data_IF_367879684942
#
_entry.id   IF_367879684942
#
_cell.length_a   1.000
_cell.length_b   1.000
_cell.length_c   1.000
_cell.angle_alpha   90.00
_cell.angle_beta   90.00
_cell.angle_gamma   90.00
#
_symmetry.space_group_name_H-M   'P 1'
#
loop_
_entity.id
_entity.type
_entity.pdbx_description
1 polymer ?
2 non-polymer ?
3 water ?
#
# COMPACT_ATOMS: atom_id res chain seq x y z
N UNK A 3 -16.61 5.20 -3.81
CA UNK A 3 -15.93 5.75 -2.63
C UNK A 3 -15.62 4.74 -1.55
N UNK A 4 -16.71 4.25 -1.01
CA UNK A 4 -16.71 3.30 0.09
C UNK A 4 -16.07 3.97 1.32
N UNK A 5 -16.06 5.30 1.29
CA UNK A 5 -15.55 6.12 2.40
C UNK A 5 -14.10 5.75 2.75
N UNK A 6 -13.32 5.38 1.73
CA UNK A 6 -11.93 4.98 1.92
C UNK A 6 -11.03 5.98 2.67
N UNK A 7 -11.07 7.25 2.28
CA UNK A 7 -10.23 8.26 2.93
C UNK A 7 -10.50 8.36 4.44
N UNK A 8 -11.77 8.29 4.83
CA UNK A 8 -12.14 8.34 6.25
C UNK A 8 -11.58 7.11 6.96
N UNK A 9 -11.75 5.94 6.35
CA UNK A 9 -11.24 4.69 6.93
C UNK A 9 -9.71 4.73 7.01
N UNK A 10 -9.07 5.27 5.98
CA UNK A 10 -7.61 5.37 5.95
C UNK A 10 -7.12 6.34 7.04
N UNK A 11 -7.80 7.47 7.18
CA UNK A 11 -7.46 8.47 8.18
C UNK A 11 -7.62 7.90 9.59
N UNK A 12 -8.66 7.12 9.79
CA UNK A 12 -8.92 6.50 11.08
C UNK A 12 -7.76 5.53 11.38
N UNK A 13 -7.41 4.68 10.41
CA UNK A 13 -6.31 3.75 10.60
C UNK A 13 -4.99 4.48 10.86
N UNK A 14 -4.78 5.56 10.11
CA UNK A 14 -3.57 6.37 10.24
C UNK A 14 -3.51 7.03 11.62
N UNK A 15 -4.65 7.57 12.08
CA UNK A 15 -4.68 8.23 13.39
C UNK A 15 -4.31 7.25 14.49
N UNK A 16 -4.71 5.99 14.33
CA UNK A 16 -4.37 4.96 15.31
C UNK A 16 -2.85 4.73 15.32
N UNK A 17 -2.23 4.74 14.14
CA UNK A 17 -0.79 4.55 14.03
C UNK A 17 -0.07 5.73 14.68
N UNK A 18 -0.49 6.93 14.30
CA UNK A 18 0.11 8.15 14.81
C UNK A 18 -0.04 8.27 16.32
N UNK A 19 -1.22 7.95 16.85
CA UNK A 19 -1.43 8.05 18.29
C UNK A 19 -0.51 7.09 19.03
N UNK A 20 -0.26 5.93 18.43
CA UNK A 20 0.62 4.94 19.05
C UNK A 20 2.05 5.50 19.10
N UNK A 21 2.53 6.08 18.00
CA UNK A 21 3.89 6.64 17.95
C UNK A 21 4.04 7.84 18.89
N UNK A 22 3.06 8.73 18.86
CA UNK A 22 3.07 9.91 19.71
C UNK A 22 3.19 9.50 21.17
N UNK A 23 2.50 8.42 21.53
CA UNK A 23 2.54 7.92 22.89
C UNK A 23 3.95 7.54 23.31
N UNK A 24 4.67 6.85 22.43
CA UNK A 24 6.04 6.47 22.72
C UNK A 24 6.89 7.72 22.89
N UNK A 25 6.71 8.69 21.99
CA UNK A 25 7.50 9.91 22.07
C UNK A 25 7.16 10.71 23.34
N UNK A 26 5.89 10.69 23.73
CA UNK A 26 5.50 11.44 24.94
C UNK A 26 6.18 10.91 26.21
N UNK A 27 6.55 9.63 26.23
CA UNK A 27 7.19 9.07 27.41
C UNK A 27 8.48 9.80 27.77
N UNK A 28 9.05 10.53 26.82
CA UNK A 28 10.29 11.27 27.05
C UNK A 28 10.08 12.64 27.70
N UNK A 29 8.84 13.12 27.70
CA UNK A 29 8.56 14.41 28.29
C UNK A 29 9.34 15.52 27.60
N UNK A 30 9.57 15.34 26.31
CA UNK A 30 10.30 16.31 25.48
C UNK A 30 9.49 16.61 24.23
N UNK A 31 9.02 17.85 24.10
CA UNK A 31 8.23 18.24 22.93
C UNK A 31 9.04 18.32 21.64
N UNK A 32 10.34 18.55 21.76
CA UNK A 32 11.19 18.64 20.57
C UNK A 32 11.07 17.38 19.72
N UNK A 33 11.13 16.21 20.35
CA UNK A 33 11.03 14.97 19.59
C UNK A 33 9.69 14.86 18.85
N UNK A 34 8.63 15.43 19.42
CA UNK A 34 7.31 15.40 18.79
C UNK A 34 7.38 16.21 17.50
N UNK A 35 7.94 17.42 17.62
CA UNK A 35 8.10 18.32 16.48
C UNK A 35 8.85 17.69 15.32
N UNK A 36 9.87 16.88 15.61
CA UNK A 36 10.64 16.25 14.55
C UNK A 36 9.88 15.12 13.86
N UNK A 37 9.01 14.45 14.59
CA UNK A 37 8.21 13.37 14.02
C UNK A 37 7.20 14.00 13.05
N UNK A 38 6.51 15.02 13.53
CA UNK A 38 5.50 15.73 12.73
C UNK A 38 6.08 16.27 11.43
N UNK A 39 7.27 16.86 11.52
CA UNK A 39 7.93 17.42 10.34
C UNK A 39 8.24 16.36 9.30
N UNK A 40 8.52 15.14 9.75
CA UNK A 40 8.85 14.05 8.85
C UNK A 40 7.59 13.37 8.28
N UNK A 41 6.43 13.64 8.87
CA UNK A 41 5.18 13.04 8.39
C UNK A 41 4.43 13.93 7.39
N UNK A 42 4.42 15.24 7.65
CA UNK A 42 3.72 16.20 6.78
C UNK A 42 3.95 16.07 5.28
N UNK A 43 2.89 16.31 4.51
CA UNK A 43 2.97 16.26 3.07
C UNK A 43 3.14 14.91 2.40
N UNK A 44 3.00 13.83 3.16
CA UNK A 44 3.15 12.50 2.58
C UNK A 44 1.91 11.62 2.77
N UNK A 45 1.86 10.52 2.03
CA UNK A 45 0.75 9.58 2.14
C UNK A 45 -0.24 9.56 0.98
N UNK A 46 -0.21 10.58 0.14
CA UNK A 46 -1.14 10.65 -1.00
C UNK A 46 -1.05 9.43 -1.93
N UNK A 47 -2.21 8.89 -2.29
CA UNK A 47 -2.26 7.74 -3.20
C UNK A 47 -1.90 8.25 -4.58
N UNK A 48 -0.88 7.66 -5.19
CA UNK A 48 -0.44 8.09 -6.51
C UNK A 48 -0.95 7.22 -7.64
N UNK A 49 -1.19 5.95 -7.36
CA UNK A 49 -1.68 5.05 -8.39
C UNK A 49 -2.26 3.76 -7.80
N UNK A 50 -3.19 3.16 -8.54
CA UNK A 50 -3.85 1.92 -8.13
C UNK A 50 -4.23 1.17 -9.41
N UNK A 51 -3.50 0.10 -9.71
CA UNK A 51 -3.75 -0.70 -10.91
C UNK A 51 -3.99 -2.18 -10.61
N UNK A 52 -4.66 -2.86 -11.54
CA UNK A 52 -4.97 -4.29 -11.42
C UNK A 52 -4.25 -5.10 -12.51
N UNK A 53 -3.78 -6.29 -12.15
CA UNK A 53 -3.09 -7.16 -13.11
C UNK A 53 -3.74 -8.54 -13.10
N UNK A 54 -3.61 -9.28 -14.20
CA UNK A 54 -4.18 -10.62 -14.28
C UNK A 54 -3.21 -11.62 -13.67
N UNK A 55 -3.62 -12.88 -13.62
CA UNK A 55 -2.82 -13.96 -13.04
C UNK A 55 -1.47 -14.19 -13.71
N UNK A 56 -1.28 -13.64 -14.91
CA UNK A 56 -0.03 -13.81 -15.64
C UNK A 56 0.93 -12.65 -15.43
N UNK A 57 0.47 -11.62 -14.72
CA UNK A 57 1.31 -10.47 -14.48
C UNK A 57 1.07 -9.38 -15.51
N UNK A 58 0.09 -9.59 -16.38
CA UNK A 58 -0.24 -8.60 -17.40
C UNK A 58 -1.29 -7.65 -16.88
N UNK A 59 -1.25 -6.40 -17.36
CA UNK A 59 -2.23 -5.41 -16.91
C UNK A 59 -3.59 -5.68 -17.49
N UNK A 60 -4.51 -4.76 -17.25
CA UNK A 60 -5.86 -4.89 -17.75
C UNK A 60 -5.95 -5.10 -19.25
N UNK A 66 3.08 -6.94 -22.41
CA UNK A 66 3.96 -8.02 -21.88
C UNK A 66 3.79 -8.11 -20.37
N UNK A 67 4.03 -9.30 -19.79
CA UNK A 67 3.89 -9.49 -18.34
C UNK A 67 4.85 -8.61 -17.55
N UNK A 68 4.52 -8.36 -16.29
CA UNK A 68 5.37 -7.53 -15.44
C UNK A 68 6.18 -8.42 -14.50
N UNK A 69 7.50 -8.37 -14.65
CA UNK A 69 8.40 -9.18 -13.83
C UNK A 69 8.15 -9.12 -12.33
N UNK A 70 8.09 -7.92 -11.77
CA UNK A 70 7.86 -7.79 -10.34
C UNK A 70 6.51 -8.37 -9.94
N UNK A 71 5.49 -8.15 -10.77
CA UNK A 71 4.16 -8.68 -10.48
C UNK A 71 4.18 -10.21 -10.54
N UNK A 72 4.84 -10.77 -11.55
CA UNK A 72 4.94 -12.22 -11.68
C UNK A 72 5.62 -12.79 -10.44
N UNK A 73 6.71 -12.15 -10.06
CA UNK A 73 7.47 -12.57 -8.90
C UNK A 73 6.57 -12.51 -7.68
N UNK A 74 5.80 -11.43 -7.56
CA UNK A 74 4.89 -11.27 -6.44
C UNK A 74 3.88 -12.41 -6.44
N UNK A 75 3.36 -12.73 -7.63
CA UNK A 75 2.39 -13.81 -7.77
C UNK A 75 3.01 -15.16 -7.47
N UNK A 76 4.27 -15.33 -7.87
CA UNK A 76 4.96 -16.58 -7.65
C UNK A 76 5.27 -16.78 -6.17
N UNK A 77 5.72 -15.73 -5.50
CA UNK A 77 6.04 -15.82 -4.08
C UNK A 77 4.76 -15.91 -3.25
N UNK A 78 3.64 -15.51 -3.86
CA UNK A 78 2.37 -15.55 -3.17
C UNK A 78 2.28 -14.60 -2.00
N UNK A 79 3.11 -13.56 -2.01
CA UNK A 79 3.12 -12.58 -0.93
C UNK A 79 3.15 -11.16 -1.48
N UNK A 80 2.73 -10.21 -0.66
CA UNK A 80 2.73 -8.81 -1.07
C UNK A 80 4.19 -8.37 -1.20
N UNK A 81 4.49 -7.57 -2.21
CA UNK A 81 5.84 -7.08 -2.41
C UNK A 81 5.88 -5.58 -2.15
N UNK A 82 6.77 -5.16 -1.26
CA UNK A 82 6.92 -3.75 -0.93
C UNK A 82 8.21 -3.27 -1.58
N UNK A 83 8.10 -2.25 -2.42
CA UNK A 83 9.26 -1.71 -3.12
C UNK A 83 9.30 -0.18 -3.11
N UNK A 84 10.41 0.38 -2.62
CA UNK A 84 10.59 1.82 -2.59
C UNK A 84 11.37 2.17 -3.86
N UNK A 85 10.92 3.20 -4.58
CA UNK A 85 11.56 3.61 -5.83
C UNK A 85 11.15 5.04 -6.22
N UNK A 86 11.68 5.55 -7.33
CA UNK A 86 11.33 6.91 -7.77
C UNK A 86 10.43 6.91 -9.00
N UNK A 90 10.71 11.57 -7.98
CA UNK A 90 9.86 11.55 -6.76
C UNK A 90 9.95 10.23 -6.03
N UNK A 91 10.13 10.31 -4.71
CA UNK A 91 10.21 9.11 -3.90
C UNK A 91 8.80 8.57 -3.69
N UNK A 92 8.59 7.29 -3.96
CA UNK A 92 7.27 6.71 -3.79
C UNK A 92 7.39 5.31 -3.22
N UNK A 93 6.27 4.76 -2.77
CA UNK A 93 6.25 3.42 -2.20
C UNK A 93 5.25 2.57 -2.96
N UNK A 94 5.68 1.42 -3.46
CA UNK A 94 4.78 0.56 -4.22
C UNK A 94 4.52 -0.80 -3.59
N UNK A 95 3.24 -1.17 -3.50
CA UNK A 95 2.82 -2.44 -2.93
C UNK A 95 2.18 -3.29 -4.02
N UNK A 96 2.64 -4.53 -4.19
CA UNK A 96 2.03 -5.42 -5.17
C UNK A 96 1.36 -6.53 -4.39
N UNK A 97 0.04 -6.49 -4.31
CA UNK A 97 -0.71 -7.48 -3.55
C UNK A 97 -1.37 -8.53 -4.44
N UNK A 98 -0.95 -9.80 -4.33
CA UNK A 98 -1.58 -10.84 -5.15
C UNK A 98 -3.03 -10.98 -4.69
N UNK A 99 -3.97 -11.09 -5.63
CA UNK A 99 -5.38 -11.25 -5.26
C UNK A 99 -5.78 -12.72 -5.27
N UNK A 100 -5.95 -13.27 -4.07
CA UNK A 100 -6.31 -14.67 -3.89
C UNK A 100 -7.65 -15.03 -4.54
N UNK A 101 -7.67 -16.20 -5.18
CA UNK A 101 -8.87 -16.70 -5.83
C UNK A 101 -9.71 -17.39 -4.76
N UNK A 102 -10.37 -16.59 -3.93
CA UNK A 102 -11.20 -17.11 -2.85
C UNK A 102 -12.35 -17.91 -3.41
N UNK A 103 -12.95 -18.75 -2.57
CA UNK A 103 -14.08 -19.56 -2.99
C UNK A 103 -15.19 -18.73 -3.64
N UNK A 104 -15.48 -17.53 -3.12
CA UNK A 104 -16.53 -16.71 -3.72
C UNK A 104 -16.17 -16.26 -5.14
N UNK A 105 -14.87 -16.15 -5.43
CA UNK A 105 -14.40 -15.75 -6.76
C UNK A 105 -14.44 -16.91 -7.74
N UNK A 106 -14.29 -18.11 -7.21
CA UNK A 106 -14.25 -19.34 -8.02
C UNK A 106 -15.47 -19.63 -8.88
N UNK A 107 -16.55 -18.88 -8.68
CA UNK A 107 -17.75 -19.07 -9.49
C UNK A 107 -17.45 -18.64 -10.93
N UNK A 108 -16.50 -17.71 -11.09
CA UNK A 108 -16.16 -17.20 -12.42
C UNK A 108 -14.68 -17.27 -12.80
N UNK A 109 -13.86 -17.77 -11.89
CA UNK A 109 -12.43 -17.92 -12.13
C UNK A 109 -12.09 -19.36 -11.78
N UNK A 110 -11.48 -20.08 -12.72
CA UNK A 110 -11.15 -21.49 -12.49
C UNK A 110 -10.49 -21.69 -11.13
N UNK A 111 -11.10 -22.57 -10.33
CA UNK A 111 -10.61 -22.84 -8.98
C UNK A 111 -9.19 -23.39 -8.94
N UNK A 112 -8.65 -23.71 -10.11
CA UNK A 112 -7.30 -24.24 -10.16
C UNK A 112 -6.21 -23.20 -9.95
N UNK A 113 -6.57 -21.92 -10.10
CA UNK A 113 -5.60 -20.84 -9.91
C UNK A 113 -5.66 -20.32 -8.48
N UNK A 114 -4.50 -20.18 -7.85
CA UNK A 114 -4.44 -19.68 -6.48
C UNK A 114 -4.79 -18.20 -6.48
N UNK A 115 -4.36 -17.50 -7.53
CA UNK A 115 -4.62 -16.06 -7.67
C UNK A 115 -5.30 -15.70 -8.98
N UNK A 116 -6.10 -14.63 -8.98
CA UNK A 116 -6.78 -14.18 -10.19
C UNK A 116 -6.04 -12.98 -10.75
N UNK A 117 -5.07 -12.51 -9.98
CA UNK A 117 -4.30 -11.36 -10.40
C UNK A 117 -3.66 -10.67 -9.21
N UNK A 118 -3.30 -9.41 -9.39
CA UNK A 118 -2.67 -8.64 -8.34
C UNK A 118 -3.10 -7.18 -8.38
N UNK A 119 -2.88 -6.49 -7.27
CA UNK A 119 -3.23 -5.09 -7.15
C UNK A 119 -1.95 -4.30 -6.87
N UNK A 120 -1.74 -3.24 -7.64
CA UNK A 120 -0.57 -2.38 -7.45
C UNK A 120 -1.01 -1.07 -6.82
N UNK A 121 -0.48 -0.78 -5.63
CA UNK A 121 -0.81 0.45 -4.92
C UNK A 121 0.47 1.26 -4.71
N UNK A 122 0.42 2.54 -5.03
CA UNK A 122 1.59 3.39 -4.88
C UNK A 122 1.25 4.66 -4.13
N UNK A 123 2.03 4.97 -3.10
CA UNK A 123 1.80 6.17 -2.32
C UNK A 123 3.03 7.07 -2.37
N UNK A 124 2.84 8.32 -2.00
CA UNK A 124 3.91 9.30 -2.03
C UNK A 124 4.68 9.45 -0.73
N UNK A 125 6.01 9.45 -0.86
CA UNK A 125 6.92 9.62 0.25
C UNK A 125 7.57 11.00 0.05
N UNK A 126 7.08 11.73 -0.95
CA UNK A 126 7.59 13.06 -1.26
C UNK A 126 6.69 14.13 -0.68
N UNK A 127 7.21 14.90 0.27
CA UNK A 127 6.43 15.96 0.90
C UNK A 127 5.84 16.90 -0.14
N UNK A 128 4.54 17.13 -0.04
CA UNK A 128 3.86 18.03 -0.96
C UNK A 128 3.48 17.45 -2.31
N UNK A 129 3.94 16.25 -2.62
CA UNK A 129 3.59 15.65 -3.91
C UNK A 129 2.42 14.68 -3.81
N UNK A 130 1.36 14.96 -4.57
CA UNK A 130 0.17 14.11 -4.58
C UNK A 130 -0.33 13.88 -6.01
N UNK A 131 0.60 13.83 -6.96
CA UNK A 131 0.23 13.61 -8.35
C UNK A 131 -0.12 14.89 -9.09
X LIG B 1 -11.65 -10.15 -14.27
X LIG B 1 -10.32 -10.83 -9.66
X LIG B 1 -14.75 -12.54 -8.67
X LIG B 1 -15.89 -12.26 -13.34
X LIG B 1 -10.94 -10.11 -13.06
X LIG B 1 -9.58 -9.59 -12.92
X LIG B 1 -9.17 -9.88 -11.67
X LIG B 1 -10.30 -10.51 -11.01
X LIG B 1 -7.78 -9.61 -11.10
X LIG B 1 -8.80 -8.84 -13.98
X LIG B 1 -7.77 -9.71 -14.69
X LIG B 1 -8.40 -10.87 -15.43
X LIG B 1 -9.18 -10.63 -16.37
X LIG B 1 -8.12 -12.03 -15.06
X LIG B 1 -11.42 -11.39 -9.00
X LIG B 1 -11.45 -11.68 -7.58
X LIG B 1 -12.70 -12.13 -7.28
X LIG B 1 -13.43 -12.12 -8.54
X LIG B 1 -10.23 -11.57 -6.65
X LIG B 1 -13.30 -12.56 -5.93
X LIG B 1 -12.88 -11.72 -4.69
X LIG B 1 -15.44 -12.59 -9.87
X LIG B 1 -16.80 -13.10 -9.99
X LIG B 1 -17.13 -13.01 -11.28
X LIG B 1 -15.98 -12.41 -11.96
X LIG B 1 -17.60 -13.68 -8.83
X LIG B 1 -18.37 -13.58 -11.98
X LIG B 1 -19.69 -12.95 -11.52
X LIG B 1 -14.78 -11.78 -13.99
X LIG B 1 -14.81 -11.47 -15.41
X LIG B 1 -13.70 -10.75 -15.67
X LIG B 1 -12.94 -10.67 -14.39
X LIG B 1 -15.90 -11.82 -16.43
X LIG B 1 -13.44 -10.09 -17.02
X LIG B 1 -13.54 -8.57 -16.99
X LIG B 1 -13.49 -7.95 -18.37
X LIG B 1 -14.55 -7.86 -19.03
X LIG B 1 -12.39 -7.55 -18.81
X LIG B 1 -11.39 -10.65 -11.87
X LIG B 1 -12.64 -11.68 -9.60
X LIG B 1 -14.94 -12.19 -11.09
X LIG B 1 -13.63 -11.31 -13.38
X LIG B 1 -13.12 -11.50 -11.51
#
# INVERSE_FOLDING_TARGET
NAIMDLQTRNTRGLSTLVVRDIGELMMAGDMAVIERYVADVRGKGAVLDLRIYDAAGRPAGKKQDAPDGEVQAALTSGATAEKRHKVDGRHVLSFIVPLANEVRCQSCHEQGARFNGAMLLTTSLEEGYAGARN
HEM CHA CHB CHC CHD C1A C2A C3A C4A CMA CAA CBA CGA O1A O2A C1B C2B C3B C4B CMB CAB CBB C1C C2C C3C C4C CMC CAC CBC C1D C2D C3D C4D CMD CAD CBD CGD O1D O2D NA NB NC ND FE
#
